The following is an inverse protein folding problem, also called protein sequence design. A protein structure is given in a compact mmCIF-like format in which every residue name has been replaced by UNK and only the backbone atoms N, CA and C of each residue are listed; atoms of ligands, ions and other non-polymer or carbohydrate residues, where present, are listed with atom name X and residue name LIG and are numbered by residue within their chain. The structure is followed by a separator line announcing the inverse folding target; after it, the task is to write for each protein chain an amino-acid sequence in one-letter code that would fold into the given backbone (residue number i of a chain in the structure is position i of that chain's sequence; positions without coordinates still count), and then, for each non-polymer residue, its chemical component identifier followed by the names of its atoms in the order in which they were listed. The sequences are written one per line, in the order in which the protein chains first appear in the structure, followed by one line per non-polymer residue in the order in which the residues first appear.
data_IF_306185756444
#
_entry.id   IF_306185756444
#
_cell.length_a   1.000
_cell.length_b   1.000
_cell.length_c   1.000
_cell.angle_alpha   90.00
_cell.angle_beta   90.00
_cell.angle_gamma   90.00
#
_symmetry.space_group_name_H-M   'P 1'
#
loop_
_entity.id
_entity.type
_entity.pdbx_description
1 polymer ?
#
# COMPACT_ATOMS: atom_id res chain seq x y z
N UNK A 1 -27.82 38.46 26.75
CA UNK A 1 -27.98 36.99 27.12
C UNK A 1 -26.72 36.32 26.74
N UNK A 2 -25.21 36.25 27.00
CA UNK A 2 -24.18 35.76 26.78
C UNK A 2 -24.23 33.96 27.30
N UNK A 3 -24.68 33.18 26.40
CA UNK A 3 -24.20 31.69 26.79
C UNK A 3 -23.05 31.21 26.74
N UNK A 4 -22.05 31.22 27.74
CA UNK A 4 -20.89 30.57 27.73
C UNK A 4 -20.67 29.17 27.42
N UNK A 5 -19.63 28.64 26.03
CA UNK A 5 -19.79 27.46 25.77
C UNK A 5 -18.85 26.96 26.69
N UNK A 6 -18.75 26.24 27.91
CA UNK A 6 -17.71 25.50 28.53
C UNK A 6 -17.46 24.05 28.04
N UNK A 7 -16.94 23.41 27.92
CA UNK A 7 -16.19 22.20 27.27
C UNK A 7 -16.47 21.07 28.24
N UNK A 8 -17.28 20.23 27.55
CA UNK A 8 -18.07 18.74 28.20
C UNK A 8 -16.60 17.63 27.89
N UNK A 9 -15.63 17.35 28.96
CA UNK A 9 -15.02 15.99 29.37
C UNK A 9 -14.21 16.11 30.49
N UNK A 10 -14.76 15.98 31.51
CA UNK A 10 -13.68 15.02 32.63
C UNK A 10 -14.33 13.73 32.61
N UNK A 11 -13.29 12.69 32.28
CA UNK A 11 -13.90 11.53 33.14
C UNK A 11 -12.66 10.90 33.40
N UNK A 12 -11.88 11.79 34.71
CA UNK A 12 -11.02 10.67 36.08
C UNK A 12 -11.18 11.18 36.92
N UNK A 13 -12.15 9.96 37.68
CA UNK A 13 -12.12 9.76 38.78
C UNK A 13 -10.72 9.08 39.47
N UNK A 14 -9.76 10.29 40.16
CA UNK A 14 -9.15 9.43 41.53
C UNK A 14 -9.84 9.36 42.48
N UNK A 15 -9.07 7.96 43.31
CA UNK A 15 -9.07 7.47 44.43
C UNK A 15 -8.39 7.08 44.61
N UNK A 16 -7.48 7.68 45.48
CA UNK A 16 -6.29 7.21 46.35
C UNK A 16 -6.40 7.13 47.87
N UNK A 17 -6.30 5.72 48.39
CA UNK A 17 -6.24 5.85 49.69
C UNK A 17 -6.39 4.45 50.67
N UNK A 18 -4.65 4.15 50.97
CA UNK A 18 -3.95 3.37 51.95
C UNK A 18 -4.71 1.91 52.27
N UNK A 19 -3.15 1.08 51.85
CA UNK A 19 -2.72 0.32 53.07
C UNK A 19 -3.25 -1.12 53.55
N UNK A 20 -3.05 -2.46 53.28
CA UNK A 20 -3.27 -3.51 54.14
C UNK A 20 -2.61 -4.73 53.05
N UNK A 21 -1.25 -5.03 53.45
CA UNK A 21 -0.24 -6.13 53.32
C UNK A 21 -1.19 -7.42 53.31
N UNK A 22 -0.99 -8.73 52.43
CA UNK A 22 -1.18 -9.67 52.33
C UNK A 22 -0.81 -10.33 50.98
N UNK A 23 0.55 -10.21 51.07
CA UNK A 23 0.88 -11.86 49.74
C UNK A 23 0.29 -12.82 49.49
N UNK A 24 -0.69 -12.88 48.57
CA UNK A 24 -1.16 -13.99 47.72
C UNK A 24 -0.21 -13.98 46.59
N UNK A 25 0.32 -14.97 45.97
CA UNK A 25 1.17 -15.05 44.95
C UNK A 25 0.18 -15.55 43.86
N UNK A 26 -0.07 -14.82 42.93
CA UNK A 26 -1.14 -14.72 41.67
C UNK A 26 -0.11 -15.88 40.45
N UNK A 27 -0.45 -16.66 40.67
CA UNK A 27 -0.26 -17.48 39.66
C UNK A 27 -0.84 -17.31 37.88
N UNK A 28 0.48 -17.28 37.15
CA UNK A 28 0.02 -16.62 36.00
C UNK A 28 -0.94 -17.47 35.25
N UNK A 29 -1.77 -16.24 34.65
CA UNK A 29 -3.14 -17.29 34.07
C UNK A 29 -2.69 -17.43 32.72
N UNK A 30 -2.14 -18.63 32.17
CA UNK A 30 -2.52 -18.49 30.77
C UNK A 30 -4.14 -18.50 30.13
N UNK A 31 -3.60 -17.36 29.65
CA UNK A 31 -4.94 -17.49 28.67
C UNK A 31 -4.47 -18.28 27.29
N UNK A 32 -4.51 -19.22 27.52
CA UNK A 32 -4.73 -20.22 26.38
C UNK A 32 -6.22 -20.03 25.88
N UNK A 33 -6.28 -19.14 24.45
CA UNK A 33 -7.30 -18.83 24.09
C UNK A 33 -6.89 -18.80 22.54
N UNK A 34 -6.27 -20.04 21.70
CA UNK A 34 -5.92 -19.97 20.46
C UNK A 34 -6.99 -20.44 20.11
N UNK A 35 -8.26 -18.84 19.58
CA UNK A 35 -9.16 -19.08 18.68
C UNK A 35 -8.51 -19.56 17.17
N UNK A 36 -8.33 -20.53 17.34
CA UNK A 36 -8.94 -21.06 15.62
C UNK A 36 -9.88 -20.52 14.97
N UNK A 37 -9.78 -19.30 14.17
CA UNK A 37 -10.52 -18.64 13.46
C UNK A 37 -10.91 -19.48 12.53
N UNK A 38 -11.55 -20.84 12.66
CA UNK A 38 -12.03 -21.53 11.71
C UNK A 38 -13.71 -21.04 11.30
N UNK A 39 -13.76 -20.91 9.68
CA UNK A 39 -14.91 -20.17 9.17
C UNK A 39 -16.57 -21.01 9.68
N UNK A 40 -17.13 -20.59 10.42
CA UNK A 40 -17.79 -21.84 11.03
C UNK A 40 -19.03 -21.16 11.72
N UNK A 41 -18.72 -19.97 11.59
CA UNK A 41 -19.77 -19.53 12.69
C UNK A 41 -21.17 -18.79 11.65
N UNK A 42 -22.35 -19.08 12.73
CA UNK A 42 -23.58 -18.88 11.95
C UNK A 42 -23.75 -17.63 10.51
N UNK A 43 -23.99 -18.25 9.72
CA UNK A 43 -24.28 -17.38 8.47
C UNK A 43 -24.74 -15.86 8.25
N UNK A 44 -26.00 -16.12 9.10
CA UNK A 44 -26.84 -14.98 9.19
C UNK A 44 -26.28 -13.98 9.91
N UNK A 45 -25.35 -13.40 10.26
CA UNK A 45 -24.85 -12.48 10.93
C UNK A 45 -23.29 -12.11 9.95
N UNK A 46 -23.42 -10.73 9.36
CA UNK A 46 -22.32 -10.56 8.97
C UNK A 46 -21.11 -10.04 9.55
N UNK A 47 -19.56 -9.94 9.07
CA UNK A 47 -18.40 -10.25 10.02
C UNK A 47 -18.43 -8.75 10.83
N UNK A 48 -18.83 -7.79 9.92
CA UNK A 48 -18.85 -6.13 10.69
C UNK A 48 -19.80 -6.33 12.11
N UNK A 49 -20.90 -6.93 12.47
CA UNK A 49 -21.24 -7.26 13.36
C UNK A 49 -21.27 -8.35 14.69
N UNK A 50 -20.17 -8.77 14.63
CA UNK A 50 -19.15 -9.76 15.19
C UNK A 50 -18.50 -8.75 16.21
N UNK A 51 -18.08 -9.10 17.50
CA UNK A 51 -16.84 -9.01 18.01
C UNK A 51 -15.56 -9.68 17.24
N UNK A 52 -14.58 -8.16 17.01
CA UNK A 52 -13.35 -8.40 16.37
C UNK A 52 -12.54 -8.18 17.48
N UNK A 53 -11.16 -9.22 16.95
CA UNK A 53 -9.77 -9.51 17.72
C UNK A 53 -9.05 -9.00 16.94
N UNK A 54 -9.21 -7.68 16.66
CA UNK A 54 -8.20 -6.64 16.33
C UNK A 54 -8.10 -5.33 16.86
N UNK A 55 -6.82 -4.43 16.65
CA UNK A 55 -6.70 -3.10 16.58
C UNK A 55 -6.91 -2.31 15.39
N UNK A 56 -8.06 -1.73 14.89
CA UNK A 56 -8.02 -0.86 14.07
C UNK A 56 -7.12 0.89 14.60
N UNK A 57 -6.30 1.39 13.55
CA UNK A 57 -5.48 1.96 13.35
C UNK A 57 -5.67 2.71 12.49
N UNK A 58 -5.06 4.10 12.48
CA UNK A 58 -4.40 4.62 11.47
C UNK A 58 -3.26 5.70 11.82
N UNK A 59 -2.66 5.83 10.74
CA UNK A 59 -1.13 6.25 10.83
C UNK A 59 -1.06 7.57 9.56
N UNK A 60 -1.04 8.96 10.01
CA UNK A 60 -1.72 9.96 8.73
C UNK A 60 -0.68 11.21 8.82
N UNK A 61 -0.49 11.96 8.16
CA UNK A 61 0.34 13.14 8.02
C UNK A 61 -0.27 14.31 9.19
N UNK A 62 -1.04 14.31 9.79
CA UNK A 62 -1.66 15.18 10.78
C UNK A 62 -0.61 15.91 11.60
N UNK A 63 -1.09 17.06 12.14
CA UNK A 63 -0.59 18.45 12.91
C UNK A 63 0.08 17.46 14.48
N UNK A 64 0.93 17.60 14.77
CA UNK A 64 0.69 16.80 15.96
C UNK A 64 1.21 17.84 17.41
N UNK A 65 1.09 18.88 16.98
CA UNK A 65 0.71 20.13 17.68
C UNK A 65 -0.47 20.52 18.01
N UNK A 66 -1.42 19.20 17.54
CA UNK A 66 -3.42 20.13 17.04
C UNK A 66 -3.60 20.57 16.31
N UNK A 67 -2.80 21.46 15.61
CA UNK A 67 -2.95 22.37 14.47
C UNK A 67 -3.04 21.71 13.05
N UNK A 68 -3.40 22.67 11.91
CA UNK A 68 -4.19 22.07 10.66
C UNK A 68 -2.88 22.07 9.81
N UNK A 69 -1.72 21.99 10.34
CA UNK A 69 -0.56 22.43 9.31
C UNK A 69 -0.16 20.53 8.84
N UNK A 70 -1.33 19.69 8.18
CA UNK A 70 -1.56 17.72 8.23
C UNK A 70 -1.08 17.70 7.13
N UNK A 71 0.23 18.32 6.90
CA UNK A 71 0.84 17.13 5.33
C UNK A 71 2.27 17.72 6.10
N UNK A 72 3.11 16.99 5.68
CA UNK A 72 5.00 17.01 5.21
C UNK A 72 5.45 17.66 4.21
N UNK A 73 6.54 18.56 4.32
CA UNK A 73 6.69 19.07 3.75
C UNK A 73 8.15 17.75 3.29
N UNK A 74 8.34 18.28 1.45
CA UNK A 74 9.99 16.90 1.70
C UNK A 74 10.52 17.58 0.54
N UNK A 75 12.08 17.93 0.76
CA UNK A 75 12.72 18.59 -0.05
C UNK A 75 13.61 17.62 -0.98
N UNK A 76 13.68 18.23 -2.23
CA UNK A 76 14.49 17.78 -3.08
C UNK A 76 15.63 16.60 -2.40
N UNK A 77 15.65 15.07 -3.16
CA UNK A 77 16.54 13.81 -2.30
C UNK A 77 16.36 13.77 -1.43
N UNK A 78 15.27 14.21 -0.75
CA UNK A 78 14.67 14.04 0.81
C UNK A 78 13.61 12.84 0.69
N UNK A 79 13.64 11.72 2.14
CA UNK A 79 12.97 10.79 2.20
C UNK A 79 12.04 11.39 3.45
N UNK A 80 10.61 10.71 3.19
CA UNK A 80 9.75 10.93 4.26
C UNK A 80 9.50 9.57 4.70
N UNK A 81 9.44 9.15 6.13
CA UNK A 81 8.59 8.12 6.80
C UNK A 81 7.15 8.24 6.71
N UNK A 82 6.65 7.54 5.83
CA UNK A 82 5.02 7.75 5.93
C UNK A 82 3.80 6.51 6.78
N UNK A 83 4.90 5.77 7.02
CA UNK A 83 4.48 4.16 7.84
C UNK A 83 5.36 3.64 9.23
N UNK A 84 4.77 3.49 9.80
CA UNK A 84 6.17 2.64 10.75
C UNK A 84 5.32 1.51 12.20
N UNK A 85 4.58 0.66 12.28
CA UNK A 85 4.44 -0.22 12.51
C UNK A 85 4.78 -1.59 13.27
N UNK A 86 5.18 -1.79 14.28
CA UNK A 86 5.37 -3.36 14.55
C UNK A 86 4.09 -4.19 15.15
N UNK A 87 4.83 -5.84 15.13
CA UNK A 87 3.27 -6.97 15.44
C UNK A 87 3.08 -7.42 14.27
N UNK A 88 2.49 -7.96 14.58
CA UNK A 88 1.01 -8.63 12.96
C UNK A 88 0.42 -8.15 12.77
N UNK A 89 -0.05 -7.63 11.18
CA UNK A 89 -1.15 -6.68 11.21
C UNK A 89 -1.27 -6.79 9.74
N UNK A 90 -2.14 -6.13 9.34
CA UNK A 90 -2.74 -5.89 7.63
C UNK A 90 -3.02 -4.45 7.57
N UNK A 91 -2.13 -3.80 6.45
CA UNK A 91 -2.85 -1.97 6.34
C UNK A 91 -3.88 -2.79 5.20
N UNK A 92 -5.09 -2.29 5.27
CA UNK A 92 -6.04 -2.22 4.70
C UNK A 92 -6.59 -0.49 3.41
N UNK A 93 -6.05 0.12 3.91
CA UNK A 93 -6.27 1.10 3.20
C UNK A 93 -5.10 2.65 2.82
N UNK A 94 -4.66 2.60 1.90
CA UNK A 94 -3.66 3.73 1.31
C UNK A 94 -4.47 5.26 1.02
N UNK A 95 -4.19 6.33 1.54
CA UNK A 95 -4.72 7.44 0.81
C UNK A 95 -3.75 9.32 0.60
N UNK A 96 -3.25 9.33 -0.55
CA UNK A 96 -2.62 10.15 0.06
C UNK A 96 -3.37 11.19 -1.42
N UNK A 97 -2.39 12.39 -1.29
CA UNK A 97 -2.96 13.55 -1.93
C UNK A 97 -1.51 14.93 -1.80
N UNK A 98 -1.16 15.13 -3.06
CA UNK A 98 -0.20 15.71 -3.03
C UNK A 98 0.60 17.28 -4.16
N UNK A 99 0.69 18.04 -2.96
CA UNK A 99 0.84 19.33 -4.03
C UNK A 99 2.58 19.40 -3.87
N UNK A 100 2.71 19.42 -5.00
CA UNK A 100 4.26 19.28 -5.33
C UNK A 100 4.73 20.61 -6.35
N UNK A 101 5.39 21.54 -6.39
CA UNK A 101 6.03 22.21 -7.65
C UNK A 101 6.18 21.93 -8.52
N UNK A 102 6.60 20.30 -8.80
CA UNK A 102 7.10 19.88 -10.19
C UNK A 102 5.75 19.25 -10.84
N UNK A 103 5.61 19.70 -12.05
CA UNK A 103 4.52 18.96 -12.91
C UNK A 103 4.51 17.57 -13.22
N UNK A 104 5.90 17.15 -12.94
CA UNK A 104 5.90 15.46 -13.18
C UNK A 104 6.47 14.72 -11.30
N UNK A 105 5.89 15.34 -10.65
CA UNK A 105 6.03 14.53 -9.57
C UNK A 105 5.46 13.37 -9.55
N UNK A 106 4.39 12.91 -9.60
CA UNK A 106 4.11 11.62 -10.19
C UNK A 106 4.88 10.51 -10.39
N UNK A 107 5.81 11.04 -11.57
CA UNK A 107 7.15 10.15 -11.69
C UNK A 107 8.25 10.41 -10.80
N UNK A 108 8.61 11.25 -10.11
CA UNK A 108 9.87 12.08 -9.67
C UNK A 108 9.17 11.20 -7.75
N UNK A 109 8.27 10.97 -7.47
CA UNK A 109 8.40 10.82 -6.00
C UNK A 109 8.44 9.31 -6.20
N UNK A 110 9.51 8.75 -5.67
CA UNK A 110 9.40 7.20 -5.15
C UNK A 110 8.80 6.63 -3.97
N UNK A 111 8.24 5.36 -3.92
CA UNK A 111 7.23 5.61 -3.12
C UNK A 111 7.89 3.36 -2.83
N UNK A 112 8.56 3.35 -1.50
CA UNK A 112 8.92 2.32 -1.11
C UNK A 112 8.13 1.81 0.28
N UNK A 113 8.00 0.46 0.27
CA UNK A 113 7.03 -0.58 1.46
C UNK A 113 8.38 -1.57 1.72
N UNK A 114 8.58 -1.99 2.92
CA UNK A 114 9.53 -2.79 3.49
C UNK A 114 8.58 -3.47 4.45
N UNK A 115 8.62 -4.97 4.35
CA UNK A 115 7.82 -5.51 5.10
C UNK A 115 9.08 -6.74 6.44
N UNK A 116 8.81 -6.65 7.78
CA UNK A 116 9.06 -7.34 8.26
C UNK A 116 10.94 -7.50 8.56
N UNK A 117 11.20 -6.00 8.08
CA UNK A 117 12.64 -5.94 8.69
C UNK A 117 13.47 -6.45 7.31
N UNK A 118 12.72 -6.42 6.21
CA UNK A 118 13.59 -6.43 5.05
C UNK A 118 14.47 -5.44 4.46
N UNK A 119 15.43 -5.04 3.98
CA UNK A 119 16.05 -4.17 4.13
C UNK A 119 15.69 -3.77 2.18
N UNK A 120 15.61 -4.98 1.33
CA UNK A 120 14.80 -4.37 0.20
C UNK A 120 14.07 -4.30 0.42
N UNK A 121 13.30 -3.48 -0.56
CA UNK A 121 11.63 -2.54 -0.81
C UNK A 121 10.68 -3.86 -1.70
N UNK A 122 9.81 -4.37 -1.02
CA UNK A 122 9.15 -5.37 -1.75
C UNK A 122 8.17 -4.61 -2.55
N UNK A 123 7.32 -2.96 -2.14
CA UNK A 123 6.81 -1.77 -3.30
C UNK A 123 8.22 -1.30 -3.39
N UNK A 124 8.39 -0.76 -4.78
CA UNK A 124 9.33 0.25 -5.04
C UNK A 124 9.17 0.40 -6.56
N UNK A 125 8.25 1.59 -6.17
CA UNK A 125 7.42 2.00 -7.65
C UNK A 125 7.44 3.72 -7.54
N UNK A 126 7.61 4.79 -9.00
CA UNK A 126 6.98 5.98 -8.74
C UNK A 126 5.84 6.02 -8.23
N UNK A 127 5.08 6.92 -7.18
CA UNK A 127 3.65 7.43 -6.81
C UNK A 127 2.71 7.25 -7.85
N UNK A 128 2.62 7.90 -9.19
CA UNK A 128 1.89 7.81 -9.76
C UNK A 128 1.82 6.59 -10.45
N UNK A 129 2.61 5.88 -10.75
CA UNK A 129 2.56 4.35 -11.14
C UNK A 129 2.04 3.37 -10.28
N UNK A 130 2.17 3.31 -9.29
CA UNK A 130 1.50 2.83 -7.73
C UNK A 130 0.12 2.90 -8.07
N UNK A 131 -0.46 4.17 -7.72
CA UNK A 131 -1.95 4.71 -8.74
C UNK A 131 -2.37 4.58 -10.18
N UNK A 132 -1.71 3.20 -10.71
CA UNK A 132 -2.17 3.46 -12.27
C UNK A 132 -1.90 5.22 -13.29
N UNK A 133 -1.40 5.95 -12.58
CA UNK A 133 -0.69 7.30 -13.37
C UNK A 133 0.31 7.38 -14.09
N UNK A 134 0.08 6.17 -14.97
CA UNK A 134 1.92 5.88 -15.70
C UNK A 134 2.60 7.25 -16.76
N UNK A 135 1.72 7.71 -16.87
CA UNK A 135 1.87 8.76 -17.57
C UNK A 135 2.53 10.23 -16.91
N UNK A 136 2.55 10.05 -15.76
CA UNK A 136 2.44 11.07 -14.84
C UNK A 136 1.65 11.95 -14.76
N UNK A 137 0.48 12.03 -15.30
CA UNK A 137 -1.16 12.79 -15.25
C UNK A 137 -1.94 12.17 -14.44
N UNK A 138 -2.70 13.35 -14.02
CA UNK A 138 -3.90 12.95 -13.34
C UNK A 138 -5.00 12.30 -14.42
N UNK A 139 -5.98 11.53 -13.84
CA UNK A 139 -7.25 11.51 -14.11
C UNK A 139 -7.94 10.62 -13.12
N UNK A 140 -9.11 10.91 -13.24
CA UNK A 140 -10.60 10.44 -12.84
C UNK A 140 -10.31 9.08 -13.28
N UNK A 141 -10.01 7.98 -12.31
CA UNK A 141 -10.67 6.59 -12.44
C UNK A 141 -10.93 6.02 -11.31
N UNK A 142 -11.31 4.92 -11.37
CA UNK A 142 -11.89 3.94 -10.26
C UNK A 142 -11.82 2.30 -10.83
N UNK A 143 -11.29 1.71 -9.88
CA UNK A 143 -11.03 0.03 -10.03
C UNK A 143 -11.52 -0.59 -8.31
N UNK A 144 -11.46 -1.38 -8.80
CA UNK A 144 -11.21 -2.43 -7.16
C UNK A 144 -10.63 -2.28 -6.12
N UNK A 145 -9.39 -1.82 -6.58
CA UNK A 145 -7.91 -2.15 -5.55
C UNK A 145 -7.74 -0.89 -5.93
N UNK A 146 -7.43 0.35 -6.58
CA UNK A 146 -6.98 1.58 -6.93
C UNK A 146 -7.81 2.99 -7.51
N UNK A 147 -8.01 3.51 -6.89
CA UNK A 147 -8.82 4.74 -7.15
C UNK A 147 -8.03 6.37 -7.52
N UNK A 148 -8.00 7.03 -8.49
CA UNK A 148 -7.94 8.24 -8.48
C UNK A 148 -8.93 9.45 -8.31
N UNK A 149 -9.57 9.54 -7.52
CA UNK A 149 -10.76 10.41 -7.53
C UNK A 149 -10.89 11.80 -7.48
N UNK A 150 -11.95 12.50 -7.90
CA UNK A 150 -11.69 14.06 -7.76
C UNK A 150 -10.43 14.64 -7.31
N UNK A 151 -9.95 16.29 -7.15
CA UNK A 151 -9.01 16.44 -6.30
C UNK A 151 -7.39 15.92 -6.37
N UNK A 152 -7.20 14.85 -6.86
CA UNK A 152 -5.92 14.09 -6.96
C UNK A 152 -6.23 13.26 -5.59
N UNK A 153 -7.14 13.00 -5.28
CA UNK A 153 -6.99 11.66 -4.24
C UNK A 153 -6.68 10.25 -4.37
N UNK A 154 -5.96 9.60 -4.25
CA UNK A 154 -5.12 8.59 -4.53
C UNK A 154 -5.11 7.82 -3.63
N UNK A 155 -5.72 6.76 -3.71
CA UNK A 155 -6.39 5.47 -2.94
C UNK A 155 -6.25 4.10 -3.69
N UNK A 156 -5.62 3.31 -2.28
CA UNK A 156 -5.34 2.01 -2.45
C UNK A 156 -6.06 1.29 -1.66
N UNK A 157 -6.30 -0.42 -1.85
CA UNK A 157 -7.62 -1.09 -0.61
C UNK A 157 -6.76 -2.17 -0.93
N UNK A 158 -5.27 -2.15 -1.39
CA UNK A 158 -4.59 -3.96 -1.53
C UNK A 158 -4.24 -4.45 -0.09
N UNK A 159 -5.06 -5.20 0.72
CA UNK A 159 -4.64 -5.78 1.71
C UNK A 159 -3.07 -6.07 1.70
N UNK A 160 -2.39 -5.67 2.49
CA UNK A 160 -0.76 -5.46 2.75
C UNK A 160 -0.55 -6.66 3.97
N UNK A 161 -0.57 -7.59 4.16
CA UNK A 161 -0.34 -7.81 5.36
C UNK A 161 1.31 -7.84 5.72
N UNK A 162 1.90 -8.16 7.37
CA UNK A 162 3.10 -7.79 7.58
C UNK A 162 3.02 -8.85 9.10
N UNK A 163 4.52 -9.28 9.34
CA UNK A 163 4.00 -10.49 10.69
C UNK A 163 5.14 -9.49 11.71
N UNK A 164 5.83 -8.82 11.54
CA UNK A 164 6.85 -8.75 12.49
C UNK A 164 6.88 -6.50 13.14
N UNK A 165 6.60 -6.47 11.23
CA UNK A 165 6.77 -4.88 10.73
C UNK A 165 6.43 -4.55 9.59
N UNK A 166 5.85 -3.29 9.56
CA UNK A 166 5.76 -2.63 8.01
C UNK A 166 6.44 -0.91 8.49
N UNK A 167 7.07 -0.71 7.15
CA UNK A 167 7.67 0.76 6.78
C UNK A 167 7.19 1.21 5.78
N UNK A 168 6.73 2.25 5.44
CA UNK A 168 6.50 2.94 4.09
C UNK A 168 7.01 4.09 3.74
N UNK A 169 7.70 4.92 2.90
CA UNK A 169 8.23 6.08 2.89
C UNK A 169 8.08 6.51 1.65
N UNK A 170 8.04 7.82 0.94
CA UNK A 170 8.13 8.31 -0.21
C UNK A 170 9.63 9.48 0.06
N UNK A 171 10.02 8.68 -1.23
CA UNK A 171 11.22 9.66 -1.26
C UNK A 171 11.46 10.53 -2.80
N UNK A 172 11.42 12.12 -2.31
CA UNK A 172 11.34 12.88 -3.63
C UNK A 172 12.81 13.01 -4.11
N UNK A 173 12.57 12.42 -5.15
CA UNK A 173 13.79 12.16 -6.22
C UNK A 173 14.38 13.42 -7.29
N UNK A 174 12.95 14.06 -7.34
CA UNK A 174 12.76 15.34 -8.17
C UNK A 174 13.43 16.08 -7.36
N UNK A 175 14.00 17.57 -8.06
CA UNK A 175 14.95 18.81 -8.11
C UNK A 175 14.29 19.95 -7.68
N UNK A 176 12.88 19.96 -7.53
CA UNK A 176 11.94 20.86 -7.14
C UNK A 176 11.13 20.54 -5.33
N UNK A 177 10.45 21.10 -4.93
CA UNK A 177 10.53 21.13 -3.13
C UNK A 177 8.74 20.16 -3.33
N UNK A 178 8.47 19.13 -2.74
CA UNK A 178 7.09 18.80 -2.27
C UNK A 178 6.57 19.85 -1.20
N UNK A 179 5.32 20.63 -1.31
CA UNK A 179 4.70 21.33 -0.96
C UNK A 179 3.94 21.27 0.50
N UNK A 180 3.15 20.00 -0.03
CA UNK A 180 2.40 19.61 1.14
C UNK A 180 2.56 17.58 0.29
N UNK A 181 2.64 17.15 1.32
CA UNK A 181 2.38 15.49 1.38
C UNK A 181 1.40 15.16 2.31
N UNK A 182 0.31 14.76 1.65
CA UNK A 182 -0.70 14.75 2.88
C UNK A 182 -1.01 13.06 2.74
N UNK A 183 -1.19 12.20 3.83
CA UNK A 183 -1.35 10.76 3.90
C UNK A 183 -1.91 10.47 5.09
N UNK A 184 -2.83 9.22 4.52
CA UNK A 184 -3.88 8.61 5.93
C UNK A 184 -3.60 6.71 5.11
N UNK A 185 -3.05 6.26 6.54
CA UNK A 185 -3.06 4.58 5.94
C UNK A 185 -3.95 4.14 7.72
N UNK A 186 -4.46 3.74 6.82
CA UNK A 186 -5.60 2.52 7.91
C UNK A 186 -5.01 1.19 7.95
N UNK A 187 -5.02 0.64 9.31
CA UNK A 187 -4.23 -0.44 9.56
C UNK A 187 -5.10 -1.61 10.60
N UNK A 188 -5.26 -2.65 10.47
CA UNK A 188 -5.04 -3.44 11.79
C UNK A 188 -4.20 -4.36 12.44
N UNK A 189 -3.88 -4.13 14.03
CA UNK A 189 -2.91 -4.97 14.42
C UNK A 189 -4.04 -6.40 14.81
N UNK A 190 -3.13 -7.28 14.47
CA UNK A 190 -3.82 -8.79 14.70
C UNK A 190 -2.60 -9.19 15.63
N UNK A 191 -3.98 -10.38 16.60
CA UNK A 191 -2.50 -11.20 17.50
C UNK A 191 -1.83 -12.09 16.61
N UNK A 192 -2.18 -12.87 15.41
CA UNK A 192 -1.87 -13.44 14.29
C UNK A 192 -2.07 -13.64 13.23
N UNK A 193 -1.47 -13.90 12.30
CA UNK A 193 -1.56 -14.06 10.75
C UNK A 193 -1.54 -15.67 10.57
N UNK A 194 -2.47 -16.03 9.90
CA UNK A 194 -2.21 -17.49 8.79
C UNK A 194 -0.73 -17.82 8.65
N UNK A 195 -0.48 -18.81 8.83
CA UNK A 195 1.07 -19.57 7.65
C UNK A 195 1.08 -19.05 6.70
N UNK A 196 -0.14 -19.20 5.59
CA UNK A 196 -0.43 -19.54 4.36
C UNK A 196 -0.10 -17.53 4.25
N UNK A 197 -0.24 -16.63 4.74
CA UNK A 197 -0.43 -15.18 4.58
C UNK A 197 0.99 -15.33 3.81
N UNK A 198 0.66 -14.38 2.37
CA UNK A 198 1.72 -13.64 1.49
C UNK A 198 1.76 -12.11 2.26
N UNK A 199 2.74 -11.54 0.95
CA UNK A 199 3.04 -10.49 1.15
C UNK A 199 2.91 -9.10 -0.61
N UNK A 200 2.59 -8.58 -0.03
CA UNK A 200 2.15 -7.61 -1.88
C UNK A 200 3.17 -7.13 -1.88
N UNK A 201 3.79 -6.93 -3.23
CA UNK A 201 4.78 -6.81 -3.83
C UNK A 201 4.18 -5.65 -5.07
N UNK A 202 5.11 -4.54 -5.39
CA UNK A 202 4.64 -4.09 -6.74
C UNK A 202 6.02 -3.20 -7.37
N UNK A 203 5.67 -3.50 -8.54
CA UNK A 203 7.61 -3.38 -9.23
C UNK A 203 7.09 -2.78 -10.61
N UNK A 204 8.23 -1.10 -11.13
CA UNK A 204 8.61 -0.50 -11.31
C UNK A 204 9.32 -0.89 -12.76
N UNK A 205 9.03 -0.74 -13.84
CA UNK A 205 9.59 -0.70 -15.26
C UNK A 205 9.40 -0.21 -16.35
N UNK A 206 10.06 0.33 -17.01
CA UNK A 206 10.05 1.42 -18.18
C UNK A 206 11.28 0.95 -19.33
N UNK A 207 10.52 1.19 -20.34
CA UNK A 207 12.08 1.00 -21.58
C UNK A 207 11.34 2.61 -23.05
N UNK A 208 12.68 2.98 -22.69
CA UNK A 208 12.55 4.47 -23.79
C UNK A 208 14.05 4.21 -24.46
N UNK A 209 13.69 4.07 -25.64
CA UNK A 209 12.78 3.52 -26.64
C UNK A 209 12.45 2.14 -26.05
N UNK A 210 11.10 1.64 -26.10
CA UNK A 210 10.88 0.28 -26.41
C UNK A 210 11.15 -0.52 -27.55
N UNK A 211 11.53 -1.11 -27.77
CA UNK A 211 11.80 -2.31 -29.10
C UNK A 211 10.69 -2.63 -29.65
N UNK A 212 10.70 -2.04 -31.15
CA UNK A 212 8.95 -2.29 -31.72
C UNK A 212 9.58 -3.63 -32.50
N UNK A 213 8.62 -4.49 -32.24
CA UNK A 213 8.35 -5.90 -33.24
C UNK A 213 7.47 -5.05 -34.47
N UNK A 214 7.39 -5.59 -35.66
CA UNK A 214 6.83 -5.45 -36.35
C UNK A 214 5.95 -6.95 -36.57
N UNK A 215 4.52 -6.97 -37.54
CA UNK A 215 4.11 -7.66 -37.58
C UNK A 215 4.44 -9.42 -38.74
N UNK A 216 5.66 -9.05 -39.08
CA UNK A 216 6.53 -10.04 -39.76
C UNK A 216 7.31 -11.01 -38.91
N UNK A 217 7.68 -10.29 -37.49
CA UNK A 217 8.68 -11.03 -36.77
C UNK A 217 7.43 -12.28 -35.89
N UNK A 218 8.26 -13.51 -36.31
CA UNK A 218 8.10 -14.22 -35.53
C UNK A 218 8.15 -14.23 -34.03
N UNK A 219 7.55 -14.47 -33.04
CA UNK A 219 8.64 -14.40 -31.76
C UNK A 219 8.31 -15.60 -30.75
N UNK A 220 8.48 -16.69 -31.03
CA UNK A 220 8.05 -17.79 -30.34
C UNK A 220 8.52 -18.26 -29.39
N UNK A 221 9.61 -17.51 -28.22
CA UNK A 221 10.16 -17.80 -27.32
C UNK A 221 10.05 -16.59 -26.26
N UNK A 222 9.41 -15.14 -27.04
CA UNK A 222 9.20 -14.24 -26.09
C UNK A 222 10.17 -13.71 -25.90
N UNK A 223 11.88 -13.61 -25.88
CA UNK A 223 12.95 -13.37 -25.71
C UNK A 223 12.88 -11.61 -25.93
N UNK A 224 12.25 -11.12 -26.64
CA UNK A 224 12.17 -9.60 -27.26
C UNK A 224 11.03 -8.99 -27.02
N UNK A 225 10.28 -9.25 -25.34
CA UNK A 225 9.22 -8.58 -25.49
C UNK A 225 9.57 -7.84 -24.17
N UNK A 226 8.58 -6.89 -24.03
CA UNK A 226 8.94 -6.00 -22.69
C UNK A 226 8.33 -6.76 -21.73
N UNK A 227 9.15 -6.76 -20.52
CA UNK A 227 9.09 -7.57 -19.18
C UNK A 227 8.39 -6.44 -18.40
N UNK A 228 6.94 -6.80 -17.93
CA UNK A 228 6.93 -6.16 -17.20
C UNK A 228 6.83 -6.47 -15.48
N UNK A 229 6.72 -7.83 -15.06
CA UNK A 229 7.22 -8.32 -13.76
C UNK A 229 8.07 -9.81 -14.06
N UNK A 230 9.18 -9.70 -13.41
CA UNK A 230 9.84 -11.19 -13.08
C UNK A 230 9.96 -10.87 -11.51
N UNK A 231 9.93 -12.53 -10.86
CA UNK A 231 10.35 -12.68 -9.83
C UNK A 231 10.50 -14.06 -9.41
N UNK A 232 10.96 -14.68 -8.02
CA UNK A 232 10.91 -15.56 -7.69
C UNK A 232 10.25 -16.18 -6.44
N UNK A 233 9.13 -17.30 -6.46
CA UNK A 233 8.72 -17.39 -5.45
C UNK A 233 7.07 -18.09 -5.11
N UNK A 234 6.29 -18.14 -4.04
CA UNK A 234 5.01 -19.17 -4.85
C UNK A 234 4.41 -17.63 -3.74
N UNK A 235 3.31 -17.42 -5.29
CA UNK A 235 1.92 -16.17 -5.13
C UNK A 235 1.64 -16.43 -6.50
N UNK A 236 0.47 -15.05 -6.52
CA UNK A 236 0.03 -14.74 -8.03
C UNK A 236 0.36 -13.40 -8.14
N UNK A 237 0.03 -13.26 -9.17
CA UNK A 237 -0.18 -11.85 -10.15
C UNK A 237 -1.30 -11.10 -10.19
N UNK A 238 -1.58 -9.96 -8.98
CA UNK A 238 -2.86 -9.29 -9.19
C UNK A 238 -3.21 -8.42 -10.06
N UNK A 239 -2.45 -7.70 -10.75
CA UNK A 239 -2.80 -6.93 -11.50
C UNK A 239 -1.45 -6.12 -12.78
N UNK A 240 -1.58 -5.48 -13.62
CA UNK A 240 -0.73 -4.73 -14.34
C UNK A 240 -1.78 -3.45 -14.90
N UNK A 241 -0.79 -1.95 -14.29
CA UNK A 241 -0.96 -1.05 -15.08
C UNK A 241 0.02 -0.85 -16.45
N UNK A 242 -0.63 -0.66 -17.30
CA UNK A 242 0.13 -0.40 -18.49
C UNK A 242 0.24 1.32 -19.27
N UNK A 243 1.09 2.02 -19.28
CA UNK A 243 1.69 3.51 -19.63
C UNK A 243 2.23 3.08 -20.78
N UNK A 244 1.34 3.53 -22.36
CA UNK A 244 2.45 3.74 -23.40
C UNK A 244 2.19 5.25 -24.31
N UNK A 245 3.48 5.43 -24.58
CA UNK A 245 3.60 6.73 -25.35
C UNK A 245 4.06 6.37 -26.63
N UNK A 246 3.19 6.50 -27.55
CA UNK A 246 3.43 6.05 -28.97
C UNK A 246 3.91 7.09 -29.79
N UNK A 247 5.31 6.77 -30.28
CA UNK A 247 5.93 7.96 -31.20
C UNK A 247 6.01 7.07 -33.05
N UNK A 248 5.25 6.27 -33.58
CA UNK A 248 5.01 5.82 -34.34
C UNK A 248 3.79 5.39 -34.96
N UNK A 249 3.46 5.88 -35.99
CA UNK A 249 2.52 5.36 -36.93
C UNK A 249 1.90 3.61 -36.78
N UNK A 250 0.30 3.74 -36.46
CA UNK A 250 0.00 2.57 -36.67
C UNK A 250 -0.40 1.98 -35.05
N UNK A 251 -1.27 0.72 -34.97
CA UNK A 251 -1.74 0.65 -33.62
C UNK A 251 -0.48 -0.29 -33.17
N UNK A 252 -0.74 0.08 -31.65
CA UNK A 252 0.61 -0.82 -30.83
C UNK A 252 0.17 -1.81 -29.85
N UNK A 253 -0.73 -1.94 -30.22
CA UNK A 253 -1.40 -3.31 -29.26
C UNK A 253 -1.38 -5.02 -29.87
N UNK A 254 -1.08 -5.20 -30.82
CA UNK A 254 -1.36 -6.22 -31.26
C UNK A 254 -0.26 -7.56 -30.82
N UNK A 255 0.63 -6.48 -30.05
CA UNK A 255 1.71 -7.63 -29.25
C UNK A 255 0.63 -8.67 -28.01
N UNK A 256 1.06 -10.03 -28.57
CA UNK A 256 0.44 -10.98 -27.26
C UNK A 256 1.03 -10.62 -26.08
N UNK A 257 0.34 -11.00 -24.88
CA UNK A 257 1.30 -11.01 -24.04
C UNK A 257 1.38 -12.46 -23.45
N UNK A 258 2.76 -12.97 -23.01
CA UNK A 258 3.01 -14.56 -23.00
C UNK A 258 3.53 -14.33 -21.42
N UNK A 259 3.18 -15.37 -20.61
CA UNK A 259 3.56 -15.43 -19.23
C UNK A 259 4.20 -16.84 -18.91
N UNK A 260 5.40 -16.99 -18.22
CA UNK A 260 6.16 -17.76 -18.13
C UNK A 260 6.04 -18.25 -16.49
N UNK A 261 6.06 -19.17 -16.05
CA UNK A 261 5.55 -19.31 -14.58
C UNK A 261 6.30 -21.17 -14.17
N UNK A 262 7.37 -21.20 -13.60
CA UNK A 262 8.04 -21.78 -13.09
C UNK A 262 8.82 -22.73 -14.58
N UNK A 263 8.79 -22.45 -15.24
CA UNK A 263 9.53 -22.64 -16.48
C UNK A 263 9.54 -21.89 -17.77
N UNK A 264 11.07 -21.06 -17.61
CA UNK A 264 11.69 -20.19 -18.40
C UNK A 264 11.43 -20.20 -20.11
N UNK A 265 11.22 -21.41 -20.61
CA UNK A 265 11.79 -22.04 -21.39
C UNK A 265 10.28 -22.09 -22.46
N UNK A 266 9.24 -21.52 -21.62
CA UNK A 266 7.39 -22.39 -22.71
C UNK A 266 6.85 -21.34 -21.69
N UNK A 267 5.93 -20.49 -22.53
CA UNK A 267 4.88 -19.33 -22.05
C UNK A 267 4.03 -20.44 -21.47
N UNK A 268 2.89 -20.48 -20.52
CA UNK A 268 1.84 -21.27 -20.47
C UNK A 268 0.61 -20.36 -20.66
N UNK A 269 0.76 -19.39 -21.11
CA UNK A 269 -0.32 -18.03 -20.87
C UNK A 269 0.21 -17.60 -22.25
N UNK A 270 -0.27 -17.65 -22.85
CA UNK A 270 -0.27 -16.68 -24.21
C UNK A 270 -1.36 -15.97 -25.02
N UNK A 271 -1.50 -14.87 -24.74
CA UNK A 271 -2.78 -13.92 -25.06
C UNK A 271 -2.68 -13.56 -26.82
N UNK A 272 -3.60 -12.88 -27.62
CA UNK A 272 -4.05 -12.63 -29.03
C UNK A 272 -3.68 -10.90 -29.37
N UNK A 273 -3.53 -10.16 -28.33
CA UNK A 273 -2.87 -8.79 -28.55
C UNK A 273 -2.86 -7.93 -26.98
N UNK A 274 -2.78 -6.52 -26.67
CA UNK A 274 -2.84 -5.94 -25.88
C UNK A 274 -4.18 -5.49 -25.62
#
# INVERSE_FOLDING_TARGET
MPISNAPRRRFLRRLAGFAGLSAAAAAPSQAQGQARDGGGGPTFLSRYARAQNYKSLKQSSFDRSGGNADYWPVAPGATQELFNAAGPGVISHIWFTIAAESPNHLKEIVFRAYWDGNPKPSIEVPVGDFFGLNLGQYFVYQSAFLNCSSIKALNCYFAMPFRKSARLTATNEGSRKIGAFYSNIDYQLVPFLPDDTLYFHAQYRQATPNMAQTASDKNPDGRQNYVYVETRGHGHLMGVTLGVLQNTEHWMGEGDDMIFVDDETKPVIVGTGS
#
